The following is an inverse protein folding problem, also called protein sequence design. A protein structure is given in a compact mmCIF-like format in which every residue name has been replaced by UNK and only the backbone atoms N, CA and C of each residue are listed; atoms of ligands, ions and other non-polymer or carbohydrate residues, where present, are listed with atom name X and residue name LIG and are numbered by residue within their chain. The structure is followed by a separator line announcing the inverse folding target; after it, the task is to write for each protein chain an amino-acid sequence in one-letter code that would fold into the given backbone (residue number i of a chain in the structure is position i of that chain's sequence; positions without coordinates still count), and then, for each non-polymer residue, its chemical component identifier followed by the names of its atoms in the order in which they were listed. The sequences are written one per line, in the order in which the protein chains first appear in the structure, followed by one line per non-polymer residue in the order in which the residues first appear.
data_IF_523948785538
#
_entry.id   IF_523948785538
#
_cell.length_a   1.000
_cell.length_b   1.000
_cell.length_c   1.000
_cell.angle_alpha   90.00
_cell.angle_beta   90.00
_cell.angle_gamma   90.00
#
_symmetry.space_group_name_H-M   'P 1'
#
loop_
_entity.id
_entity.type
_entity.pdbx_description
1 polymer ?
#
# COMPACT_ATOMS: atom_id res chain seq x y z
N UNK A 1 -15.97 4.86 36.69
CA UNK A 1 -14.54 5.41 36.40
C UNK A 1 -13.89 5.27 35.03
N UNK A 2 -14.58 4.99 33.85
CA UNK A 2 -14.38 4.85 32.40
C UNK A 2 -14.57 6.72 31.73
N UNK A 3 -15.23 7.58 32.15
CA UNK A 3 -15.86 8.96 31.61
C UNK A 3 -14.14 9.62 31.56
N UNK A 4 -13.07 9.58 32.19
CA UNK A 4 -12.04 10.39 32.16
C UNK A 4 -10.70 9.62 31.32
N UNK A 5 -11.02 8.21 31.02
CA UNK A 5 -10.22 7.64 29.51
C UNK A 5 -10.48 8.19 28.16
N UNK A 6 -11.83 8.60 28.01
CA UNK A 6 -12.49 9.02 26.78
C UNK A 6 -12.08 10.66 26.27
N UNK A 7 -11.32 11.12 27.71
CA UNK A 7 -11.23 12.31 27.64
C UNK A 7 -9.13 12.80 27.07
N UNK A 8 -8.51 12.01 27.42
CA UNK A 8 -7.23 11.51 27.45
C UNK A 8 -6.56 11.48 26.14
N UNK A 9 -7.47 10.64 24.95
CA UNK A 9 -7.18 10.71 23.54
C UNK A 9 -6.78 11.61 22.97
N UNK A 10 -7.83 13.39 23.01
CA UNK A 10 -7.85 14.41 22.35
C UNK A 10 -6.50 14.79 21.81
N UNK A 11 -5.30 14.70 21.82
CA UNK A 11 -4.07 15.07 22.03
C UNK A 11 -3.43 14.92 20.99
N UNK A 12 -3.63 14.20 20.25
CA UNK A 12 -3.03 13.72 18.82
C UNK A 12 -3.35 14.66 17.79
N UNK A 13 -3.13 15.89 17.56
CA UNK A 13 -3.17 17.20 16.81
C UNK A 13 -2.96 16.98 15.03
N UNK A 14 -3.62 15.81 14.51
CA UNK A 14 -3.20 15.88 13.15
C UNK A 14 -4.74 15.67 12.24
N UNK A 15 -6.31 15.12 13.25
CA UNK A 15 -6.96 14.74 12.64
C UNK A 15 -8.14 16.05 12.65
N UNK A 16 -7.64 17.36 13.45
CA UNK A 16 -8.80 18.11 13.48
C UNK A 16 -9.06 19.35 12.11
N UNK A 17 -7.69 19.44 11.04
CA UNK A 17 -7.98 20.37 10.36
C UNK A 17 -8.66 19.93 9.19
N UNK A 18 -8.89 18.36 8.78
CA UNK A 18 -10.24 18.15 7.92
C UNK A 18 -11.70 18.40 8.13
N UNK A 19 -11.89 18.23 9.53
CA UNK A 19 -13.14 18.22 9.79
C UNK A 19 -13.82 19.91 9.69
N UNK A 20 -12.61 21.08 9.80
CA UNK A 20 -13.38 22.53 9.34
C UNK A 20 -13.69 22.80 7.87
N UNK A 21 -12.51 21.66 6.80
CA UNK A 21 -12.72 22.33 5.46
C UNK A 21 -14.05 21.96 4.61
N UNK A 22 -14.85 20.19 5.52
CA UNK A 22 -15.51 20.14 5.08
C UNK A 22 -16.88 20.88 5.10
N UNK A 23 -17.07 21.26 6.41
CA UNK A 23 -18.29 21.42 7.05
C UNK A 23 -18.91 23.25 6.16
N UNK A 24 -17.49 23.71 5.19
CA UNK A 24 -18.17 24.93 5.04
C UNK A 24 -18.16 24.92 3.67
N UNK A 25 -18.10 24.06 2.91
CA UNK A 25 -18.37 23.80 1.22
C UNK A 25 -19.86 23.14 1.68
N UNK A 26 -20.12 22.39 2.45
CA UNK A 26 -21.61 22.09 2.61
C UNK A 26 -22.60 22.72 2.70
N UNK A 27 -22.03 23.63 3.51
CA UNK A 27 -23.30 25.09 3.65
C UNK A 27 -23.81 26.00 2.44
N UNK A 28 -22.94 25.65 1.64
CA UNK A 28 -22.95 26.47 0.16
C UNK A 28 -24.28 25.70 -0.88
N UNK A 29 -24.25 24.57 -0.80
CA UNK A 29 -24.87 23.78 -1.96
C UNK A 29 -26.30 22.88 -1.43
N UNK A 30 -26.62 23.28 0.24
CA UNK A 30 -27.48 22.57 0.25
C UNK A 30 -27.54 20.98 0.20
N UNK A 31 -27.21 20.50 -0.59
CA UNK A 31 -26.98 18.86 -0.35
C UNK A 31 -26.67 18.38 0.91
N UNK A 32 -27.68 18.14 1.20
CA UNK A 32 -27.87 16.89 2.27
C UNK A 32 -27.38 15.60 2.18
N UNK A 33 -27.57 14.73 1.17
CA UNK A 33 -27.50 13.86 0.81
C UNK A 33 -25.65 13.73 0.64
N UNK A 34 -25.08 14.20 0.12
CA UNK A 34 -23.21 14.27 -0.20
C UNK A 34 -22.98 14.33 1.17
N UNK A 35 -23.38 15.45 2.52
CA UNK A 35 -22.84 15.16 3.47
C UNK A 35 -23.08 13.67 4.15
N UNK A 36 -24.19 13.07 4.09
CA UNK A 36 -24.42 12.07 4.18
C UNK A 36 -23.31 10.29 3.96
N UNK A 37 -23.33 10.41 2.30
CA UNK A 37 -22.07 9.85 2.06
C UNK A 37 -20.78 9.94 2.68
N UNK A 38 -20.42 11.34 2.25
CA UNK A 38 -18.69 11.23 3.09
C UNK A 38 -18.87 10.92 4.39
N UNK A 39 -19.67 11.62 5.45
CA UNK A 39 -19.50 11.14 6.97
C UNK A 39 -19.20 9.71 6.99
N UNK A 40 -20.71 8.82 6.10
CA UNK A 40 -20.66 7.64 6.37
C UNK A 40 -19.39 6.68 5.52
N UNK A 41 -19.01 7.00 4.94
CA UNK A 41 -17.78 6.56 3.98
C UNK A 41 -16.38 6.91 4.86
N UNK A 42 -16.50 8.15 5.22
CA UNK A 42 -15.44 8.71 6.88
C UNK A 42 -15.62 7.63 8.25
N UNK A 43 -16.60 7.65 7.83
CA UNK A 43 -17.18 6.41 9.93
C UNK A 43 -16.60 5.23 9.28
N UNK A 44 -16.56 4.74 7.79
CA UNK A 44 -16.43 3.22 7.40
C UNK A 44 -15.01 3.36 7.75
N UNK A 45 -14.06 4.26 7.10
CA UNK A 45 -12.55 3.88 7.31
C UNK A 45 -12.16 4.02 8.56
N UNK A 46 -12.50 4.92 9.47
CA UNK A 46 -12.57 5.15 10.94
C UNK A 46 -12.52 4.16 11.50
N UNK A 47 -14.13 3.72 11.64
CA UNK A 47 -14.37 2.33 12.36
C UNK A 47 -13.19 1.09 11.51
N UNK A 48 -12.91 1.36 10.28
CA UNK A 48 -12.37 -0.19 10.04
C UNK A 48 -10.39 -0.13 10.36
N UNK A 49 -9.90 1.42 10.27
CA UNK A 49 -8.79 1.69 11.25
C UNK A 49 -8.75 1.52 12.66
N UNK A 50 -9.77 1.83 12.94
CA UNK A 50 -9.97 1.80 14.79
C UNK A 50 -10.52 0.49 15.25
N UNK A 51 -11.13 -0.38 14.77
CA UNK A 51 -11.09 -1.86 14.35
C UNK A 51 -9.65 -3.01 14.17
N UNK A 52 -9.34 -2.28 13.43
CA UNK A 52 -7.42 -2.86 13.20
C UNK A 52 -6.71 -2.26 14.50
N UNK A 53 -7.37 -2.83 16.32
CA UNK A 53 -6.57 -2.45 17.03
C UNK A 53 -5.28 -3.14 17.01
N UNK A 54 -4.26 -2.66 17.46
CA UNK A 54 -3.05 -3.01 17.74
C UNK A 54 -2.56 -3.91 18.73
N UNK A 55 -3.47 -4.88 19.02
CA UNK A 55 -3.56 -6.27 19.92
C UNK A 55 -2.64 -6.82 19.20
N UNK A 56 -1.69 -6.94 19.73
CA UNK A 56 -0.61 -7.94 20.04
C UNK A 56 0.28 -8.57 18.67
N UNK A 57 0.09 -7.32 17.01
CA UNK A 57 0.25 -8.31 16.05
C UNK A 57 2.27 -8.89 16.29
N UNK A 58 1.91 -10.18 16.41
CA UNK A 58 2.67 -10.89 16.02
C UNK A 58 3.55 -10.43 14.76
N UNK A 59 4.70 -10.24 15.44
CA UNK A 59 5.87 -9.67 14.52
C UNK A 59 5.70 -9.63 12.92
N UNK A 60 5.51 -9.12 12.25
CA UNK A 60 5.12 -8.56 10.95
C UNK A 60 5.67 -9.48 10.21
N UNK A 61 4.77 -10.73 9.86
CA UNK A 61 5.22 -11.83 9.12
C UNK A 61 4.66 -11.85 8.02
N UNK A 62 6.07 -12.75 7.07
CA UNK A 62 5.05 -12.89 5.33
C UNK A 62 3.73 -13.29 5.73
N UNK A 63 2.27 -13.00 5.13
CA UNK A 63 1.52 -13.53 5.40
C UNK A 63 1.44 -15.23 4.56
N UNK A 64 0.15 -15.77 4.97
CA UNK A 64 0.55 -17.12 4.46
C UNK A 64 -0.12 -17.50 3.33
N UNK A 65 0.88 -17.69 2.28
CA UNK A 65 0.23 -17.80 0.55
C UNK A 65 -1.16 -17.73 0.12
N UNK A 66 -1.42 -18.66 0.60
CA UNK A 66 -3.31 -19.32 0.51
C UNK A 66 -4.02 -18.22 0.90
N UNK A 67 -3.16 -16.95 1.81
CA UNK A 67 -4.40 -15.56 2.26
C UNK A 67 -4.34 -14.42 1.34
N UNK A 68 -3.16 -14.70 0.83
CA UNK A 68 -2.87 -13.53 -0.43
C UNK A 68 -3.83 -13.83 -1.50
N UNK A 69 -4.72 -12.75 -1.97
CA UNK A 69 -5.58 -12.95 -2.84
C UNK A 69 -5.19 -12.36 -4.47
N UNK A 70 -4.50 -11.72 -4.05
CA UNK A 70 -3.68 -10.98 -5.49
C UNK A 70 -2.63 -12.04 -6.00
N UNK A 71 -2.58 -12.42 -6.91
CA UNK A 71 -2.14 -13.78 -7.68
C UNK A 71 -0.63 -13.28 -7.39
N UNK A 72 0.01 -12.09 -8.05
CA UNK A 72 1.21 -11.42 -8.19
C UNK A 72 1.92 -11.36 -6.43
N UNK A 73 1.49 -10.76 -5.61
CA UNK A 73 1.74 -10.62 -4.63
C UNK A 73 1.62 -11.76 -3.50
N UNK A 74 0.84 -13.46 -4.11
CA UNK A 74 0.75 -14.59 -3.55
C UNK A 74 2.22 -14.97 -4.01
N UNK A 75 2.46 -14.42 -5.81
CA UNK A 75 3.87 -15.43 -6.08
C UNK A 75 4.81 -14.83 -5.22
N UNK A 76 5.38 -13.69 -5.45
CA UNK A 76 5.99 -12.87 -4.17
C UNK A 76 6.71 -12.93 -3.16
N UNK A 77 5.66 -14.06 -2.37
CA UNK A 77 5.40 -14.23 -0.89
C UNK A 77 5.74 -15.63 -0.66
N UNK A 78 5.55 -16.33 -2.12
CA UNK A 78 5.82 -17.81 -2.32
C UNK A 78 7.46 -17.92 -2.60
N UNK A 79 8.16 -16.72 -3.19
CA UNK A 79 9.13 -17.09 -3.32
C UNK A 79 10.30 -16.28 -2.40
N UNK A 80 9.35 -15.19 -1.47
CA UNK A 80 10.30 -15.10 -0.41
C UNK A 80 10.21 -15.85 0.99
N UNK A 81 9.19 -17.00 0.97
CA UNK A 81 9.32 -17.62 1.84
C UNK A 81 10.20 -19.39 1.53
N UNK A 82 9.98 -19.73 0.20
CA UNK A 82 11.34 -19.89 -0.67
C UNK A 82 12.72 -20.20 -0.38
N UNK A 83 13.03 -18.39 -0.13
CA UNK A 83 14.04 -18.06 -0.28
C UNK A 83 14.48 -17.93 1.09
N UNK A 84 14.14 -17.53 2.09
CA UNK A 84 13.72 -18.12 3.57
C UNK A 84 14.57 -19.11 3.73
N UNK A 85 13.81 -20.08 3.77
CA UNK A 85 14.08 -21.66 3.85
C UNK A 85 15.34 -22.04 3.03
N UNK A 86 16.01 -21.55 1.83
CA UNK A 86 17.41 -22.03 1.31
C UNK A 86 18.33 -21.34 2.61
N UNK A 87 18.36 -19.89 2.63
CA UNK A 87 18.67 -19.15 3.44
C UNK A 87 19.12 -19.90 5.52
N UNK A 88 17.95 -20.49 5.50
CA UNK A 88 17.80 -21.34 6.96
C UNK A 88 18.96 -22.26 6.24
N UNK A 89 18.77 -22.89 5.64
CA UNK A 89 19.38 -24.19 5.47
C UNK A 89 20.95 -24.09 5.15
N UNK A 90 21.18 -23.02 4.37
CA UNK A 90 22.83 -23.03 4.03
C UNK A 90 23.19 -22.29 5.49
N UNK A 91 22.37 -21.70 6.35
CA UNK A 91 23.18 -21.00 7.78
C UNK A 91 23.08 -22.04 8.61
N UNK A 92 22.33 -23.29 8.63
CA UNK A 92 22.32 -24.25 9.53
C UNK A 92 23.89 -25.36 9.16
N UNK A 93 24.07 -25.50 7.69
CA UNK A 93 25.32 -25.93 7.41
C UNK A 93 26.41 -25.11 7.32
N UNK A 94 26.41 -23.89 7.74
CA UNK A 94 27.25 -23.18 7.84
C UNK A 94 28.63 -23.50 9.48
N UNK A 95 29.88 -22.82 9.19
CA UNK A 95 30.44 -22.69 10.45
C UNK A 95 29.69 -21.53 11.61
N UNK A 96 30.07 -21.71 13.12
CA UNK A 96 29.97 -20.67 13.86
C UNK A 96 30.32 -19.29 13.52
N UNK A 97 31.86 -19.20 12.83
CA UNK A 97 32.27 -18.16 12.60
C UNK A 97 31.42 -17.20 11.49
N UNK A 98 30.90 -17.70 10.59
CA UNK A 98 29.88 -17.58 9.48
C UNK A 98 28.36 -17.16 9.89
N UNK A 99 27.77 -17.87 10.93
CA UNK A 99 26.92 -17.84 11.47
C UNK A 99 26.50 -16.53 12.33
N UNK A 100 27.94 -15.96 12.97
CA UNK A 100 27.87 -14.71 14.17
C UNK A 100 27.86 -13.78 13.11
N UNK A 101 28.79 -13.61 12.22
CA UNK A 101 29.03 -12.95 10.86
C UNK A 101 27.44 -12.31 10.32
N UNK A 102 27.00 -13.76 9.96
CA UNK A 102 25.80 -13.82 8.78
C UNK A 102 24.97 -12.81 9.72
N UNK A 103 24.78 -13.54 11.31
CA UNK A 103 23.70 -12.80 12.09
C UNK A 103 23.57 -11.37 12.19
N UNK A 104 24.51 -10.81 11.85
CA UNK A 104 24.22 -8.92 11.95
C UNK A 104 24.00 -8.46 10.57
N UNK A 105 24.51 -8.90 9.59
CA UNK A 105 23.88 -8.88 8.03
C UNK A 105 22.37 -9.96 7.89
N UNK A 106 21.71 -10.48 8.44
CA UNK A 106 20.68 -10.98 8.46
C UNK A 106 19.41 -10.19 9.85
N UNK A 107 20.00 -9.47 10.59
CA UNK A 107 19.46 -8.74 11.42
C UNK A 107 18.43 -7.38 11.16
N UNK A 108 18.32 -7.75 9.55
CA UNK A 108 17.64 -6.61 8.90
C UNK A 108 16.35 -7.40 7.97
N UNK A 109 16.35 -9.12 8.25
CA UNK A 109 15.76 -9.66 7.25
C UNK A 109 14.54 -9.99 7.69
N UNK A 110 14.03 -9.39 9.28
CA UNK A 110 12.77 -9.65 9.84
C UNK A 110 12.09 -8.38 9.15
N UNK A 111 12.93 -7.32 9.53
CA UNK A 111 12.58 -5.88 8.80
C UNK A 111 11.91 -5.72 7.13
N UNK A 112 12.94 -6.51 6.08
CA UNK A 112 12.36 -6.79 4.72
C UNK A 112 11.24 -7.68 4.89
N UNK A 113 10.96 -9.01 5.86
CA UNK A 113 9.70 -9.15 5.88
C UNK A 113 8.36 -8.58 5.96
N UNK A 114 8.70 -7.61 7.32
CA UNK A 114 7.72 -6.90 7.65
C UNK A 114 7.14 -5.81 6.13
N UNK A 115 7.98 -5.04 5.53
CA UNK A 115 7.78 -4.14 4.89
C UNK A 115 7.17 -4.89 3.71
N UNK A 116 8.26 -6.39 2.91
CA UNK A 116 7.06 -6.93 1.92
C UNK A 116 5.67 -7.45 2.77
N UNK A 117 5.43 -7.59 3.52
CA UNK A 117 4.32 -7.88 4.49
C UNK A 117 3.12 -7.02 4.31
N UNK A 118 3.70 -5.57 4.71
CA UNK A 118 2.49 -4.14 4.28
C UNK A 118 2.67 -3.89 2.80
N UNK A 119 3.51 -4.07 1.64
CA UNK A 119 3.62 -4.24 0.38
C UNK A 119 2.22 -5.39 -0.03
N UNK A 120 2.02 -6.72 0.56
CA UNK A 120 1.41 -7.69 -0.14
C UNK A 120 0.23 -6.93 0.31
N UNK A 121 -0.42 -6.55 1.47
CA UNK A 121 -1.63 -5.90 2.19
C UNK A 121 -2.15 -4.71 1.15
N UNK A 122 -1.71 -3.68 0.97
CA UNK A 122 -1.94 -3.19 -0.41
C UNK A 122 -2.05 -3.41 -1.65
N UNK A 123 -0.91 -4.07 -1.96
CA UNK A 123 -1.45 -4.32 -3.16
C UNK A 123 -2.60 -5.47 -3.35
N UNK A 124 -3.08 -6.28 -2.52
CA UNK A 124 -4.74 -6.89 -2.24
C UNK A 124 -5.93 -6.24 -2.17
N UNK A 125 -5.53 -4.77 -0.91
CA UNK A 125 -6.24 -4.10 -1.38
C UNK A 125 -6.74 -3.11 -2.53
N UNK A 126 -5.75 -2.97 -3.23
CA UNK A 126 -6.06 -1.96 -4.34
C UNK A 126 -6.30 -3.05 -5.76
N UNK A 127 -5.64 -4.34 -5.29
CA UNK A 127 -6.26 -5.66 -6.38
C UNK A 127 -8.09 -6.20 -6.38
N UNK A 128 -8.47 -6.03 -5.19
CA UNK A 128 -9.64 -6.30 -4.61
C UNK A 128 -10.89 -4.53 -4.96
N UNK A 129 -10.31 -3.82 -4.63
CA UNK A 129 -10.81 -2.63 -5.46
C UNK A 129 -11.02 -2.80 -6.74
N UNK A 130 -9.72 -2.87 -7.24
CA UNK A 130 -9.78 -2.49 -8.92
C UNK A 130 -10.74 -4.13 -9.03
N UNK A 131 -10.72 -4.71 -9.51
CA UNK A 131 -11.81 -5.88 -9.34
C UNK A 131 -13.11 -5.66 -9.42
N UNK A 132 -13.83 -5.28 -8.46
CA UNK A 132 -14.50 -4.88 -7.87
C UNK A 132 -14.96 -3.50 -8.68
N UNK A 133 -14.73 -2.88 -9.36
CA UNK A 133 -15.09 -1.86 -10.03
C UNK A 133 -14.90 -2.49 -11.54
N UNK A 134 -16.25 -2.04 -12.14
CA UNK A 134 -16.48 -2.21 -13.47
C UNK A 134 -15.91 -0.79 -14.36
N UNK A 135 -14.93 -1.05 -14.98
CA UNK A 135 -13.94 0.55 -15.61
C UNK A 135 -14.99 0.59 -16.63
N UNK A 136 -15.58 -0.62 -17.46
CA UNK A 136 -15.88 -0.50 -18.86
C UNK A 136 -17.69 0.29 -18.65
N UNK A 137 -17.94 -0.09 -17.28
CA UNK A 137 -19.20 0.76 -17.05
C UNK A 137 -19.29 2.14 -17.07
N UNK A 138 -18.37 2.60 -16.29
CA UNK A 138 -18.03 4.51 -15.94
C UNK A 138 -17.85 4.80 -17.13
N UNK A 139 -16.69 4.10 -18.55
CA UNK A 139 -16.56 4.30 -19.49
C UNK A 139 -18.13 4.42 -20.24
N UNK A 140 -18.98 3.61 -20.32
CA UNK A 140 -20.57 3.41 -21.33
C UNK A 140 -21.06 5.15 -20.86
N UNK A 141 -21.37 5.24 -19.76
CA UNK A 141 -21.33 5.95 -18.77
C UNK A 141 -21.33 7.48 -19.55
N UNK A 142 -19.86 7.68 -19.19
CA UNK A 142 -19.26 8.79 -19.69
C UNK A 142 -19.80 9.07 -20.94
N UNK A 143 -19.93 7.93 -22.32
CA UNK A 143 -20.00 8.22 -23.44
C UNK A 143 -21.36 8.44 -23.36
N UNK A 144 -22.04 7.55 -22.77
CA UNK A 144 -23.70 7.99 -22.99
C UNK A 144 -23.96 9.62 -22.27
N UNK A 145 -23.59 9.91 -21.28
CA UNK A 145 -23.66 11.30 -20.67
C UNK A 145 -22.78 12.60 -21.84
N UNK A 146 -21.81 12.39 -22.59
CA UNK A 146 -21.21 12.63 -23.78
C UNK A 146 -22.49 12.69 -25.01
N UNK A 147 -23.11 12.04 -25.10
CA UNK A 147 -24.07 11.54 -26.49
C UNK A 147 -25.13 12.50 -26.34
N UNK A 148 -25.61 12.45 -24.84
CA UNK A 148 -26.59 13.45 -24.04
C UNK A 148 -26.51 14.75 -24.55
N UNK A 149 -25.13 15.40 -23.89
CA UNK A 149 -25.04 16.83 -23.78
C UNK A 149 -24.73 17.11 -25.05
N UNK A 150 -24.52 16.60 -26.33
CA UNK A 150 -24.74 17.10 -27.93
C UNK A 150 -25.78 16.91 -28.40
N UNK A 151 -26.85 16.68 -27.41
CA UNK A 151 -28.17 16.32 -28.81
C UNK A 151 -29.57 17.10 -27.42
N UNK A 152 -28.69 17.37 -27.04
CA UNK A 152 -29.84 18.59 -25.50
C UNK A 152 -30.01 19.90 -26.38
N UNK A 153 -30.77 20.58 -26.29
CA UNK A 153 -31.60 21.58 -26.73
C UNK A 153 -31.95 22.54 -25.80
N UNK A 154 -32.01 22.04 -24.22
CA UNK A 154 -31.94 23.03 -23.44
C UNK A 154 -30.65 23.41 -22.78
N UNK A 155 -30.01 24.84 -23.04
CA UNK A 155 -28.74 24.84 -22.39
C UNK A 155 -28.26 24.46 -20.97
N UNK A 156 -29.42 24.49 -20.17
CA UNK A 156 -28.80 24.09 -18.73
C UNK A 156 -28.85 22.33 -18.70
N UNK A 157 -29.92 21.82 -19.44
CA UNK A 157 -29.36 20.05 -19.48
C UNK A 157 -28.24 19.46 -20.10
N UNK A 158 -27.61 20.71 -20.98
CA UNK A 158 -26.24 20.34 -21.99
C UNK A 158 -24.95 20.67 -20.80
N UNK A 159 -25.39 21.32 -19.83
CA UNK A 159 -24.51 21.68 -18.85
C UNK A 159 -24.38 20.80 -17.87
N UNK A 160 -25.72 20.03 -17.28
CA UNK A 160 -25.52 19.18 -16.28
C UNK A 160 -24.94 18.25 -17.14
N UNK A 161 -25.19 17.33 -18.14
CA UNK A 161 -24.43 16.37 -18.76
C UNK A 161 -23.20 16.15 -19.01
N UNK A 162 -22.80 17.51 -19.36
CA UNK A 162 -21.75 18.01 -19.75
C UNK A 162 -20.19 18.16 -18.45
N UNK A 163 -20.67 18.20 -17.06
CA UNK A 163 -20.15 18.45 -15.88
C UNK A 163 -20.49 16.68 -15.31
N UNK A 164 -21.54 16.19 -15.61
CA UNK A 164 -21.42 14.79 -15.00
C UNK A 164 -20.29 13.72 -15.97
N UNK A 165 -20.24 14.13 -17.24
CA UNK A 165 -19.16 13.63 -17.98
C UNK A 165 -17.92 13.54 -17.56
N UNK A 166 -17.66 15.19 -17.25
CA UNK A 166 -16.42 15.43 -16.54
C UNK A 166 -15.78 14.75 -15.06
N UNK A 167 -17.00 14.43 -14.70
CA UNK A 167 -16.91 13.53 -13.52
C UNK A 167 -16.32 12.19 -13.14
N UNK A 168 -17.20 11.75 -14.42
CA UNK A 168 -17.02 10.40 -14.83
C UNK A 168 -15.54 9.93 -15.62
N UNK A 169 -14.97 11.22 -16.39
CA UNK A 169 -13.40 11.63 -16.79
C UNK A 169 -13.02 11.05 -15.58
N UNK A 170 -12.77 12.46 -14.81
CA UNK A 170 -12.14 12.28 -13.32
C UNK A 170 -11.77 11.12 -12.55
N UNK A 171 -12.87 10.18 -12.82
CA UNK A 171 -13.10 9.12 -12.11
C UNK A 171 -12.12 7.83 -12.75
N UNK A 172 -12.68 7.94 -13.95
CA UNK A 172 -12.03 7.28 -14.57
C UNK A 172 -9.99 6.95 -14.82
N UNK A 173 -9.52 8.45 -14.68
CA UNK A 173 -8.25 8.91 -14.38
C UNK A 173 -7.77 8.23 -12.80
N UNK A 174 -8.59 8.06 -11.85
CA UNK A 174 -8.32 8.19 -10.46
C UNK A 174 -8.29 6.27 -10.45
N UNK A 175 -8.86 5.78 -11.38
CA UNK A 175 -9.39 4.24 -11.54
C UNK A 175 -7.83 3.77 -12.06
N UNK A 176 -6.97 4.54 -13.38
CA UNK A 176 -5.58 4.40 -13.94
C UNK A 176 -5.53 4.42 -13.24
N UNK A 177 -4.84 5.73 -12.32
CA UNK A 177 -3.77 5.94 -11.39
C UNK A 177 -3.39 5.11 -10.75
N UNK A 178 -4.50 4.48 -9.85
CA UNK A 178 -5.03 3.15 -8.75
C UNK A 178 -3.87 1.75 -9.40
N UNK A 179 -4.49 1.50 -10.40
CA UNK A 179 -3.77 0.86 -11.31
C UNK A 179 -2.27 0.71 -11.88
N UNK A 180 -1.93 2.03 -12.04
CA UNK A 180 -0.62 2.29 -11.85
C UNK A 180 0.13 1.80 -10.37
N UNK A 181 -0.26 2.32 -9.75
CA UNK A 181 0.26 2.07 -8.48
C UNK A 181 0.61 0.71 -7.63
N UNK A 182 -0.60 0.08 -8.22
CA UNK A 182 -0.32 -1.73 -7.88
C UNK A 182 0.82 -1.98 -8.96
N UNK A 183 1.06 -1.85 -9.81
CA UNK A 183 1.77 -2.18 -11.23
C UNK A 183 3.46 -1.78 -10.35
N UNK A 184 3.34 -0.23 -9.77
CA UNK A 184 4.79 -0.41 -8.63
C UNK A 184 4.40 -1.02 -8.04
N UNK A 185 4.18 -1.39 -7.17
CA UNK A 185 3.98 -2.32 -5.96
C UNK A 185 4.40 -3.49 -6.35
N UNK A 186 4.32 -4.07 -7.32
CA UNK A 186 4.13 -5.40 -7.91
C UNK A 186 5.66 -5.35 -8.38
N UNK A 187 6.56 -4.09 -8.75
CA UNK A 187 7.75 -3.79 -9.25
C UNK A 187 8.43 -4.44 -7.54
N UNK A 188 8.17 -3.25 -6.50
CA UNK A 188 8.69 -2.78 -5.53
C UNK A 188 8.97 -4.81 -4.74
N UNK A 189 7.83 -5.54 -4.82
CA UNK A 189 7.72 -6.89 -4.45
C UNK A 189 8.94 -7.32 -5.07
N UNK A 190 8.68 -7.84 -6.81
CA UNK A 190 9.73 -8.06 -7.76
C UNK A 190 11.04 -7.93 -7.22
N UNK A 191 11.15 -6.68 -6.60
CA UNK A 191 12.61 -6.40 -6.06
C UNK A 191 13.22 -6.84 -5.05
N UNK A 192 12.51 -7.13 -3.88
CA UNK A 192 12.44 -7.58 -2.56
C UNK A 192 12.80 -8.95 -2.57
N UNK A 193 11.74 -10.25 -3.93
CA UNK A 193 12.07 -11.31 -3.87
C UNK A 193 13.52 -11.30 -4.38
N UNK A 194 14.13 -10.52 -5.33
CA UNK A 194 15.68 -11.05 -5.84
C UNK A 194 16.75 -10.96 -4.80
N UNK A 195 16.42 -9.65 -4.11
CA UNK A 195 17.19 -9.39 -2.95
C UNK A 195 17.06 -10.59 -1.88
N UNK A 196 15.99 -10.98 -1.66
CA UNK A 196 16.24 -12.27 -0.99
C UNK A 196 16.80 -13.72 -1.26
N UNK A 197 16.48 -13.93 -2.59
CA UNK A 197 16.91 -14.96 -3.33
C UNK A 197 18.21 -14.95 -3.63
N UNK A 198 19.36 -13.26 -3.36
CA UNK A 198 19.89 -13.32 -3.65
C UNK A 198 21.24 -13.55 -2.24
N UNK A 199 20.78 -13.79 -0.99
CA UNK A 199 21.28 -13.83 0.11
C UNK A 199 21.62 -15.14 0.67
N UNK A 200 21.29 -16.63 -0.09
CA UNK A 200 21.79 -17.72 0.36
C UNK A 200 23.14 -17.94 -0.52
N UNK A 201 22.87 -17.54 -1.66
CA UNK A 201 23.96 -17.12 -2.52
C UNK A 201 25.43 -16.29 -2.05
N UNK A 202 25.51 -15.25 -1.55
CA UNK A 202 25.69 -14.50 -1.09
C UNK A 202 26.52 -14.59 0.31
N UNK A 203 25.51 -15.83 1.56
CA UNK A 203 26.44 -16.57 2.82
C UNK A 203 27.42 -17.62 2.12
N UNK A 204 26.93 -18.43 0.87
CA UNK A 204 27.84 -20.01 0.73
C UNK A 204 29.38 -19.01 -0.38
N UNK A 205 28.88 -17.48 -0.49
CA UNK A 205 30.35 -16.66 -1.18
C UNK A 205 31.17 -16.68 0.11
N UNK A 206 30.66 -15.92 1.34
CA UNK A 206 31.07 -15.34 2.36
C UNK A 206 31.82 -16.37 3.27
N UNK A 207 30.80 -18.32 2.88
CA UNK A 207 31.84 -19.20 3.97
C UNK A 207 33.10 -19.67 2.81
N UNK A 208 33.47 -18.80 1.05
CA UNK A 208 34.72 -19.29 0.67
C UNK A 208 35.51 -18.39 0.92
N UNK A 209 35.06 -16.93 1.47
CA UNK A 209 36.37 -16.14 1.41
C UNK A 209 36.78 -15.72 2.94
N UNK A 210 38.01 -15.59 3.24
CA UNK A 210 38.44 -14.90 4.71
C UNK A 210 37.37 -13.70 5.36
N UNK A 211 37.27 -13.40 6.67
CA UNK A 211 36.89 -12.48 7.53
C UNK A 211 37.12 -10.66 6.93
N UNK A 212 37.92 -10.59 6.46
CA UNK A 212 37.54 -9.11 5.35
C UNK A 212 36.88 -9.01 4.46
N UNK A 213 36.19 -9.96 3.87
CA UNK A 213 34.88 -9.77 2.80
C UNK A 213 33.70 -9.45 3.28
N UNK A 214 33.89 -10.04 4.30
CA UNK A 214 32.33 -9.62 5.37
C UNK A 214 31.94 -8.86 5.84
N UNK A 215 32.94 -7.87 5.85
CA UNK A 215 32.61 -6.33 6.45
C UNK A 215 31.84 -5.95 4.74
N UNK A 216 32.60 -6.17 3.95
CA UNK A 216 31.66 -5.68 2.46
C UNK A 216 30.87 -5.83 1.73
N UNK A 217 30.28 -7.45 2.50
CA UNK A 217 28.49 -7.44 2.17
C UNK A 217 27.66 -6.92 3.27
N UNK A 218 28.25 -7.01 4.39
CA UNK A 218 26.96 -5.93 5.36
C UNK A 218 27.10 -4.68 4.61
N UNK A 219 27.58 -4.16 4.65
CA UNK A 219 27.39 -2.67 4.41
C UNK A 219 26.58 -2.95 2.61
N UNK A 220 26.54 -3.29 1.68
CA UNK A 220 25.79 -3.58 0.60
C UNK A 220 24.61 -3.81 0.75
N UNK A 221 24.02 -4.53 1.67
CA UNK A 221 22.73 -4.94 2.22
C UNK A 221 22.19 -3.62 2.97
N UNK A 222 22.83 -3.38 4.23
CA UNK A 222 22.71 -1.89 4.61
C UNK A 222 22.01 -0.92 3.81
N UNK A 223 23.03 -0.53 2.78
CA UNK A 223 22.61 0.42 1.73
C UNK A 223 21.29 0.07 0.54
N UNK A 224 21.27 -1.29 0.25
CA UNK A 224 20.31 -1.40 -0.34
C UNK A 224 19.16 -1.35 0.17
N UNK A 225 18.61 -1.75 1.55
CA UNK A 225 17.85 -1.49 2.53
C UNK A 225 17.52 -0.44 2.74
N UNK A 226 18.44 0.86 3.26
CA UNK A 226 18.52 2.62 3.17
C UNK A 226 17.93 2.89 1.53
N UNK A 227 18.14 2.46 0.74
CA UNK A 227 17.48 2.67 -0.42
C UNK A 227 16.66 2.41 -0.72
N UNK A 228 15.57 1.14 -0.40
CA UNK A 228 14.33 0.35 -0.41
C UNK A 228 13.48 1.63 0.86
N UNK A 229 14.18 1.69 1.69
CA UNK A 229 13.15 2.47 2.87
C UNK A 229 12.93 3.79 2.66
N UNK A 230 13.99 4.50 1.54
CA UNK A 230 14.00 5.95 0.79
C UNK A 230 12.69 5.89 -0.17
N UNK A 231 12.91 4.98 -0.75
CA UNK A 231 12.10 4.41 -2.09
C UNK A 231 10.39 4.43 -1.86
N UNK A 232 10.14 3.56 -0.42
CA UNK A 232 9.01 2.80 -0.15
C UNK A 232 8.52 4.51 0.86
N UNK A 233 9.50 4.93 1.23
CA UNK A 233 8.43 6.51 2.20
C UNK A 233 8.48 7.11 0.98
N UNK A 234 8.75 7.52 -0.01
CA UNK A 234 8.51 8.47 -1.36
C UNK A 234 7.45 7.66 -1.98
N UNK A 235 7.45 6.62 -1.92
CA UNK A 235 5.95 5.87 -2.79
C UNK A 235 4.62 5.78 -1.48
N UNK A 236 5.02 5.56 -0.31
CA UNK A 236 3.65 6.33 0.64
C UNK A 236 3.44 7.71 0.11
N UNK A 237 4.35 8.22 0.46
CA UNK A 237 3.85 9.84 0.55
C UNK A 237 3.22 10.26 -0.39
N UNK A 238 3.64 9.48 -2.37
CA UNK A 238 2.86 9.81 -2.81
C UNK A 238 1.36 8.86 -3.00
N UNK A 239 1.35 7.95 -2.42
CA UNK A 239 0.41 7.20 -2.44
C UNK A 239 -0.87 8.55 -1.51
N UNK A 240 -0.54 8.47 -0.42
CA UNK A 240 -1.53 9.64 0.78
C UNK A 240 -1.70 10.93 -0.28
N UNK A 241 -0.58 11.36 -1.06
CA UNK A 241 -1.11 12.36 -1.78
C UNK A 241 -2.40 12.48 -2.79
N UNK A 242 -2.13 10.95 -3.21
CA UNK A 242 -3.47 9.99 -4.25
C UNK A 242 -4.70 10.67 -3.40
N UNK A 243 -4.42 9.57 -2.30
CA UNK A 243 -5.89 9.68 -1.36
C UNK A 243 -6.21 11.29 -0.82
N UNK A 244 -5.46 12.09 -0.90
CA UNK A 244 -5.91 13.44 -0.56
C UNK A 244 -6.50 13.67 -1.64
N UNK A 245 -5.70 14.11 -2.98
CA UNK A 245 -6.59 13.83 -4.50
C UNK A 245 -7.69 13.69 -4.98
N UNK A 246 -8.17 12.69 -4.12
CA UNK A 246 -9.66 11.58 -4.85
C UNK A 246 -11.17 12.35 -3.60
N UNK A 247 -11.45 13.65 -4.48
CA UNK A 247 -12.63 14.42 -3.99
C UNK A 247 -13.82 12.66 -3.44
N UNK A 248 -14.16 12.83 -2.62
CA UNK A 248 -15.18 11.63 -2.32
C UNK A 248 -16.53 12.12 -2.69
#
# INVERSE_FOLDING_TARGET
MHLRQLLSSANKTRHLVVVCVGGLAAAATQSLAVLGIGALAYGALVAIDALSSPELEEEPRLPKPRKVTDWAARRAVESMLAARRELDHVLQRSSDSVRRYSGMALASVPELEARAAQLVRRACELGSFLDAVNIETVRRERDDLSRKAATARDPQARAQFEEASASCEARLRTLHELAEARERLEGHLSRLVAIYESLPARIVHLRTLDAQAADSMSGTVNQELDRLNSEMGAFEQSLKELSTRVPG
#
